data_IF_845401950332
#
_entry.id   IF_845401950332
#
_cell.length_a   1.000
_cell.length_b   1.000
_cell.length_c   1.000
_cell.angle_alpha   90.00
_cell.angle_beta   90.00
_cell.angle_gamma   90.00
#
_symmetry.space_group_name_H-M   'P 1'
#
loop_
_entity.id
_entity.type
_entity.pdbx_description
1 polymer ?
#
# COMPACT_ATOMS: atom_id res chain seq x y z
N UNK A 1 14.10 -18.90 7.47
CA UNK A 1 13.27 -18.76 6.39
C UNK A 1 13.51 -18.07 5.57
N UNK A 2 13.03 -18.64 4.00
CA UNK A 2 13.92 -18.31 2.85
C UNK A 2 12.31 -17.07 2.63
N UNK A 3 12.84 -15.77 3.03
CA UNK A 3 12.22 -15.11 2.49
C UNK A 3 11.69 -14.95 0.72
N UNK A 4 12.09 -15.56 0.03
CA UNK A 4 12.07 -15.20 -1.60
C UNK A 4 10.79 -16.36 -1.75
N UNK A 5 10.80 -17.47 -0.67
CA UNK A 5 9.50 -18.18 -0.97
C UNK A 5 8.46 -17.93 0.02
N UNK A 6 8.46 -16.94 0.18
CA UNK A 6 6.98 -15.77 1.00
C UNK A 6 6.19 -15.11 -0.21
N UNK A 7 6.73 -14.61 -1.28
CA UNK A 7 6.26 -13.55 -2.03
C UNK A 7 6.45 -14.49 -3.32
N UNK A 8 6.35 -15.83 -3.47
CA UNK A 8 6.50 -16.64 -4.96
C UNK A 8 5.28 -16.88 -5.04
N UNK A 9 4.56 -16.38 -6.21
CA UNK A 9 3.49 -16.56 -6.80
C UNK A 9 3.59 -17.50 -7.72
N UNK A 10 3.16 -18.50 -6.83
CA UNK A 10 2.70 -20.00 -7.64
C UNK A 10 1.65 -20.44 -8.47
N UNK A 11 0.74 -19.72 -7.61
CA UNK A 11 -0.83 -20.10 -8.47
C UNK A 11 -1.00 -18.69 -8.62
N UNK A 12 -1.05 -17.97 -10.26
CA UNK A 12 -1.07 -16.57 -10.45
C UNK A 12 -2.74 -16.06 -10.38
N UNK A 13 -3.61 -17.32 -10.93
CA UNK A 13 -4.66 -17.34 -10.92
C UNK A 13 -5.71 -17.31 -9.43
N UNK A 14 -4.93 -17.66 -8.56
CA UNK A 14 -5.78 -17.34 -7.00
C UNK A 14 -4.82 -16.25 -6.39
N UNK A 15 -3.92 -15.73 -7.13
CA UNK A 15 -3.33 -14.31 -6.45
C UNK A 15 -4.13 -13.35 -7.49
N UNK A 16 -4.63 -13.36 -8.40
CA UNK A 16 -5.82 -12.44 -8.82
C UNK A 16 -7.17 -12.78 -8.09
N UNK A 17 -7.03 -13.69 -7.69
CA UNK A 17 -8.68 -13.90 -6.84
C UNK A 17 -8.47 -12.99 -5.56
N UNK A 18 -7.27 -13.44 -4.86
CA UNK A 18 -7.00 -12.64 -4.07
C UNK A 18 -6.94 -10.84 -3.85
N UNK A 19 -6.17 -10.66 -5.00
CA UNK A 19 -6.51 -8.86 -5.15
C UNK A 19 -7.93 -8.54 -5.23
N UNK A 20 -8.62 -9.51 -6.32
CA UNK A 20 -10.21 -9.11 -6.14
C UNK A 20 -10.74 -8.73 -4.57
N UNK A 21 -10.47 -9.85 -3.75
CA UNK A 21 -10.83 -10.49 -2.64
C UNK A 21 -10.75 -8.80 -1.85
N UNK A 22 -9.08 -8.92 -1.86
CA UNK A 22 -8.91 -7.84 -0.74
C UNK A 22 -9.15 -6.59 -1.34
N UNK A 23 -9.51 -6.01 -2.73
CA UNK A 23 -10.20 -4.77 -3.07
C UNK A 23 -11.05 -3.67 -1.99
N UNK A 24 -11.85 -4.66 -1.51
CA UNK A 24 -13.07 -4.12 -0.90
C UNK A 24 -12.33 -3.76 0.54
N UNK A 25 -10.99 -4.61 1.23
CA UNK A 25 -10.76 -4.23 2.15
C UNK A 25 -9.39 -2.96 2.12
N UNK A 26 -8.73 -3.12 1.02
CA UNK A 26 -8.19 -2.36 0.61
C UNK A 26 -8.67 -0.54 -0.16
N UNK A 27 -9.90 -1.08 -0.19
CA UNK A 27 -10.69 0.80 -0.43
C UNK A 27 -10.85 1.26 0.91
N UNK A 28 -11.38 0.26 1.69
CA UNK A 28 -11.90 0.72 3.35
C UNK A 28 -10.41 1.82 3.85
N UNK A 29 -9.27 0.54 4.04
CA UNK A 29 -7.93 1.14 4.54
C UNK A 29 -7.93 2.51 3.82
N UNK A 30 -7.93 2.67 2.44
CA UNK A 30 -7.69 4.05 1.87
C UNK A 30 -8.49 5.20 2.15
N UNK A 31 -10.18 4.63 2.57
CA UNK A 31 -10.57 6.05 3.16
C UNK A 31 -10.28 5.74 4.64
N UNK A 32 -9.92 5.25 5.06
CA UNK A 32 -9.61 5.60 6.50
C UNK A 32 -8.11 6.55 7.00
N UNK A 33 -6.98 6.24 5.49
CA UNK A 33 -5.66 6.44 5.40
C UNK A 33 -6.14 7.63 4.91
N UNK A 34 -6.97 8.17 3.55
CA UNK A 34 -6.85 9.36 3.41
C UNK A 34 -8.23 10.06 3.34
N UNK A 35 -8.89 9.34 3.74
CA UNK A 35 -10.56 10.43 4.25
C UNK A 35 -11.05 10.54 3.08
N UNK A 36 -10.52 11.42 2.09
CA UNK A 36 -10.69 11.74 0.73
C UNK A 36 -10.16 11.64 -0.41
N UNK A 37 -10.70 11.27 -1.55
CA UNK A 37 -9.45 11.60 -2.92
C UNK A 37 -8.69 12.79 -2.77
N UNK A 38 -8.88 13.68 -2.93
CA UNK A 38 -8.51 15.08 -2.36
C UNK A 38 -7.29 14.67 -1.65
N UNK A 39 -7.42 14.33 -0.24
CA UNK A 39 -6.33 13.71 0.73
C UNK A 39 -5.17 13.31 -0.21
N UNK A 40 -6.12 11.45 -1.12
CA UNK A 40 -4.68 10.78 -1.40
C UNK A 40 -4.14 11.33 -2.67
N UNK A 41 -4.67 12.17 -3.32
CA UNK A 41 -4.17 13.20 -4.51
C UNK A 41 -2.94 14.01 -3.98
N UNK A 42 -3.25 14.50 -2.72
CA UNK A 42 -2.29 15.51 -2.01
C UNK A 42 -1.18 14.75 -1.59
N UNK A 43 -1.42 13.23 -0.57
CA UNK A 43 -0.20 12.41 -0.34
C UNK A 43 0.81 12.23 -1.19
N UNK A 44 0.07 11.71 -2.56
CA UNK A 44 0.74 11.18 -3.64
C UNK A 44 2.07 12.82 -4.08
N UNK A 45 0.77 13.92 -4.62
CA UNK A 45 1.82 14.42 -5.38
C UNK A 45 2.99 15.07 -4.25
N UNK A 46 2.82 14.66 -2.83
CA UNK A 46 4.01 15.12 -2.35
C UNK A 46 4.99 13.59 -1.67
N UNK A 47 4.29 12.47 -1.94
CA UNK A 47 5.47 11.78 -2.19
C UNK A 47 6.29 10.89 -3.25
N UNK A 48 5.36 11.92 -4.81
CA UNK A 48 6.00 11.74 -6.06
C UNK A 48 7.18 13.38 -6.08
N UNK A 49 6.73 14.19 -5.12
CA UNK A 49 7.77 15.65 -5.60
C UNK A 49 8.95 15.48 -4.96
N UNK A 50 9.95 15.75 -5.96
CA UNK A 50 11.62 15.30 -5.39
C UNK A 50 12.01 16.01 -4.37
N UNK A 51 12.39 15.41 -3.25
CA UNK A 51 12.70 15.90 -1.45
C UNK A 51 13.46 17.25 -1.99
N UNK A 52 14.38 17.70 -3.16
CA UNK A 52 15.13 18.78 -3.09
C UNK A 52 13.97 20.34 -2.80
N UNK A 53 12.78 20.58 -3.51
CA UNK A 53 12.27 21.77 -3.57
C UNK A 53 11.48 21.81 -1.90
N UNK A 54 11.22 20.68 -1.33
CA UNK A 54 10.15 20.92 -0.10
C UNK A 54 11.61 21.04 0.84
N UNK A 55 12.48 20.39 0.93
CA UNK A 55 13.53 20.91 2.13
C UNK A 55 13.88 22.82 1.93
N UNK A 56 14.12 23.13 0.74
CA UNK A 56 14.20 24.64 0.64
C UNK A 56 12.85 25.84 1.28
N UNK A 57 11.83 25.29 1.30
CA UNK A 57 10.53 25.87 1.99
C UNK A 57 10.18 25.18 3.47
N UNK A 58 10.89 24.60 4.32
CA UNK A 58 10.96 24.41 5.53
C UNK A 58 9.54 23.60 6.22
N UNK A 59 8.90 22.86 4.69
CA UNK A 59 7.95 21.75 5.11
C UNK A 59 8.46 20.68 5.34
N UNK A 60 9.60 19.82 5.38
CA UNK A 60 10.11 19.19 5.60
C UNK A 60 9.15 17.73 6.12
N UNK A 61 9.27 18.15 7.40
CA UNK A 61 8.35 17.15 8.53
C UNK A 61 7.04 16.45 7.94
N UNK A 62 6.21 17.85 7.23
CA UNK A 62 5.22 17.29 6.75
C UNK A 62 5.30 16.39 5.30
N UNK A 63 5.83 16.31 4.70
CA UNK A 63 6.41 16.14 3.46
C UNK A 63 7.06 14.75 3.78
N UNK A 64 7.77 14.37 5.04
CA UNK A 64 8.17 13.06 4.92
C UNK A 64 6.97 12.27 6.14
N UNK A 65 6.51 12.58 6.29
CA UNK A 65 4.57 12.35 7.51
C UNK A 65 3.97 11.62 6.16
N UNK A 66 3.45 12.26 5.52
CA UNK A 66 2.96 12.11 4.27
C UNK A 66 3.73 10.87 3.16
N UNK A 67 4.41 10.81 2.88
CA UNK A 67 5.36 10.15 2.19
C UNK A 67 5.24 8.62 3.20
N UNK A 68 5.80 8.83 4.42
CA UNK A 68 5.22 7.55 5.39
C UNK A 68 4.14 6.42 5.51
N UNK A 69 2.99 7.86 5.44
CA UNK A 69 1.71 7.35 5.69
C UNK A 69 1.43 6.39 4.33
N UNK A 70 1.80 7.45 2.96
CA UNK A 70 1.50 6.34 1.61
C UNK A 70 2.41 4.88 1.92
N UNK A 71 3.78 5.23 2.33
CA UNK A 71 4.41 3.97 2.09
C UNK A 71 3.42 3.14 3.18
N UNK A 72 3.11 3.51 4.55
CA UNK A 72 2.35 2.58 5.49
C UNK A 72 1.11 2.01 4.59
N UNK A 73 -0.08 2.68 3.79
CA UNK A 73 -0.82 2.60 3.02
C UNK A 73 -0.42 1.43 2.18
N UNK A 74 0.48 1.77 1.47
CA UNK A 74 0.96 0.29 0.51
C UNK A 74 1.32 -0.89 1.17
N UNK A 75 2.07 -1.26 2.56
CA UNK A 75 2.56 -1.85 3.08
C UNK A 75 1.52 -3.02 3.85
N UNK A 76 0.39 -1.72 4.17
CA UNK A 76 -0.93 -2.52 4.61
C UNK A 76 -1.68 -3.55 3.47
N UNK A 77 -1.77 -2.60 2.10
CA UNK A 77 -2.43 -3.15 1.16
C UNK A 77 -1.96 -4.52 0.81
N UNK A 78 -0.07 -4.23 0.50
CA UNK A 78 0.47 -5.81 0.50
C UNK A 78 0.77 -6.67 1.18
N UNK A 79 0.55 -6.47 2.61
CA UNK A 79 0.48 -7.58 3.60
C UNK A 79 -1.26 -8.28 3.49
N UNK A 80 -1.85 -7.34 3.36
CA UNK A 80 -3.35 -7.94 3.36
C UNK A 80 -3.48 -8.47 2.26
N UNK A 81 -3.08 -8.43 0.92
CA UNK A 81 -3.37 -9.28 -0.23
C UNK A 81 -2.34 -10.38 0.11
N UNK A 82 -1.07 -10.73 0.41
CA UNK A 82 -0.42 -11.75 0.76
C UNK A 82 -0.96 -12.21 2.04
N UNK A 83 -1.96 -12.23 3.45
CA UNK A 83 -2.63 -12.59 3.78
C UNK A 83 -3.45 -13.61 3.49
N UNK A 84 -4.69 -12.87 2.31
CA UNK A 84 -5.93 -13.49 1.30
C UNK A 84 -4.76 -14.74 0.53
N UNK A 85 -3.61 -14.25 -0.07
CA UNK A 85 -3.37 -15.50 -1.25
C UNK A 85 -2.90 -16.43 -0.17
N UNK A 86 -2.57 -16.01 1.17
CA UNK A 86 -1.99 -17.38 1.70
C UNK A 86 -2.80 -18.20 2.77
N UNK A 87 -4.08 -17.25 2.92
CA UNK A 87 -5.66 -18.28 3.30
C UNK A 87 -6.02 -19.05 2.20
N UNK A 88 -6.08 -18.36 0.54
CA UNK A 88 -6.59 -19.02 -0.05
C UNK A 88 -5.80 -20.42 -0.96
N UNK A 89 -4.44 -20.56 -0.30
CA UNK A 89 -3.30 -21.20 -0.73
C UNK A 89 -3.66 -22.51 0.29
N UNK A 90 -4.18 -22.89 1.32
CA UNK A 90 -4.27 -23.41 2.49
C UNK A 90 -5.61 -23.69 2.67
N UNK A 91 -6.85 -22.97 1.55
CA UNK A 91 -8.34 -23.80 1.37
C UNK A 91 -8.59 -24.78 0.27
N UNK A 92 -6.96 -24.42 -1.07
CA UNK A 92 -7.35 -25.16 -2.29
C UNK A 92 -6.23 -25.87 -2.75
#
# INVERSE_FOLDING_TARGET
>A
MDFATLFAIERPVLFKAAIVLALPLDLWLWLQFFGDRHGFLRSLRLALQPDIVSALRGEYDEAIWETLRMFAFAASCAAGTILVYKVLKLLA
#
